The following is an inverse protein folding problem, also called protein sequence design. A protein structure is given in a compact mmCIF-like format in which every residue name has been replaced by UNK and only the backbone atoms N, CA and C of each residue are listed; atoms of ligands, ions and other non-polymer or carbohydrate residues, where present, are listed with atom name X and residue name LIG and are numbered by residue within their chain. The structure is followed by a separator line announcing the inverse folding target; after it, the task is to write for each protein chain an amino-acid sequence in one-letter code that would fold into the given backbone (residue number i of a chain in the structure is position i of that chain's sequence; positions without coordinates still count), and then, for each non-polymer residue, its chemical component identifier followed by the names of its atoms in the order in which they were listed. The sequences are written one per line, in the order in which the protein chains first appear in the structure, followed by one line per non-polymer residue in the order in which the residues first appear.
data_IF_646322032171
#
_entry.id   IF_646322032171
#
_cell.length_a   1.000
_cell.length_b   1.000
_cell.length_c   1.000
_cell.angle_alpha   90.00
_cell.angle_beta   90.00
_cell.angle_gamma   90.00
#
_symmetry.space_group_name_H-M   'P 1'
#
loop_
_entity.id
_entity.type
_entity.pdbx_description
1 polymer ?
#
# COMPACT_ATOMS: atom_id res chain seq x y z
N UNK A 1 4.83 -2.57 3.27
CA UNK A 1 4.16 -2.45 2.62
C UNK A 1 3.60 -3.64 2.48
N UNK A 2 2.19 -3.49 2.51
CA UNK A 2 0.95 -4.73 3.11
C UNK A 2 -0.46 -5.03 2.67
N UNK A 3 0.00 -4.56 1.37
CA UNK A 3 -1.32 -4.44 0.40
C UNK A 3 -1.97 -5.65 0.42
N UNK A 4 -1.57 -6.83 0.61
CA UNK A 4 -2.22 -8.07 0.59
C UNK A 4 -2.78 -8.71 2.14
N UNK A 5 -2.95 -7.84 2.66
CA UNK A 5 -2.90 -8.36 4.18
C UNK A 5 -4.58 -8.79 4.37
N UNK A 6 -4.64 -10.43 4.65
CA UNK A 6 -6.56 -10.67 4.77
C UNK A 6 -5.96 -11.09 6.22
N UNK A 7 -7.91 -11.43 6.48
CA UNK A 7 -7.81 -12.23 7.94
C UNK A 7 -7.22 -13.28 8.13
N UNK A 8 -6.60 -13.92 7.15
CA UNK A 8 -6.01 -15.59 7.26
C UNK A 8 -4.31 -15.34 7.48
N UNK A 9 -3.82 -13.92 7.16
CA UNK A 9 -2.50 -13.43 7.35
C UNK A 9 -2.70 -12.55 8.58
N UNK A 10 -3.94 -12.41 8.98
CA UNK A 10 -3.30 -11.22 10.47
C UNK A 10 -4.47 -10.61 11.16
N UNK A 11 -4.63 -10.06 12.25
CA UNK A 11 -5.88 -9.57 12.81
C UNK A 11 -6.00 -8.01 12.28
N UNK A 12 -6.69 -8.03 11.38
CA UNK A 12 -7.06 -6.51 10.62
C UNK A 12 -8.29 -5.67 12.23
N UNK A 13 -7.41 -4.33 12.15
CA UNK A 13 -8.03 -2.89 12.37
C UNK A 13 -9.09 -2.43 12.18
N UNK A 14 -9.81 -2.30 12.35
CA UNK A 14 -10.72 -0.88 11.73
C UNK A 14 -10.68 0.25 11.66
N UNK A 15 -10.59 1.22 10.52
CA UNK A 15 -10.21 2.10 10.42
C UNK A 15 -10.84 2.86 9.83
N UNK A 16 -10.92 4.79 10.08
CA UNK A 16 -11.59 5.18 8.76
C UNK A 16 -10.28 6.16 8.20
N UNK A 17 -10.72 6.10 6.74
CA UNK A 17 -9.82 6.01 5.58
C UNK A 17 -10.64 7.48 5.18
N UNK A 18 -9.39 8.55 5.33
CA UNK A 18 -9.09 10.34 5.18
C UNK A 18 -8.36 10.36 4.29
N UNK A 19 -9.06 11.15 3.40
CA UNK A 19 -7.80 12.49 2.40
C UNK A 19 -7.04 13.33 2.84
N UNK A 20 -5.98 13.34 3.29
CA UNK A 20 -5.27 14.76 3.88
C UNK A 20 -4.26 15.38 2.05
N UNK A 21 -4.91 17.21 2.09
CA UNK A 21 -4.27 18.02 1.14
C UNK A 21 -2.56 17.75 1.14
N UNK A 22 -2.25 16.88 1.89
CA UNK A 22 -0.33 17.17 2.05
C UNK A 22 -0.35 16.11 1.51
N UNK A 23 -0.64 15.08 1.27
CA UNK A 23 0.17 13.71 0.24
C UNK A 23 -0.22 14.36 -1.08
N UNK A 24 0.96 14.55 -1.76
CA UNK A 24 1.06 14.64 -2.96
C UNK A 24 0.60 12.87 -3.85
N UNK A 25 0.68 13.52 -4.96
CA UNK A 25 -0.26 12.42 -5.89
C UNK A 25 -1.67 11.51 -5.01
N UNK A 26 -2.43 12.54 -3.94
CA UNK A 26 -3.44 12.16 -3.11
C UNK A 26 -4.76 12.94 -3.85
N UNK A 27 -5.91 12.35 -3.16
CA UNK A 27 -7.32 12.39 -3.52
C UNK A 27 -7.34 14.35 -3.32
N UNK A 28 -6.79 14.66 -2.37
CA UNK A 28 -7.27 15.83 -1.59
C UNK A 28 -6.26 16.84 -2.47
N UNK A 29 -5.13 16.29 -2.48
CA UNK A 29 -4.08 17.40 -3.19
C UNK A 29 -4.67 18.38 -4.00
N UNK A 30 -4.00 19.62 -3.94
CA UNK A 30 -4.58 20.59 -4.92
C UNK A 30 -4.10 21.14 -5.67
N UNK A 31 -2.21 20.56 -5.90
CA UNK A 31 -1.33 20.77 -7.09
C UNK A 31 -2.06 19.68 -8.05
N UNK A 32 -1.13 20.69 -9.46
CA UNK A 32 -1.11 20.13 -10.59
C UNK A 32 -1.50 18.27 -10.95
N UNK A 33 -0.96 17.89 -10.06
CA UNK A 33 -0.86 16.46 -9.92
C UNK A 33 -1.73 15.68 -9.24
N UNK A 34 -2.89 16.19 -8.26
CA UNK A 34 -3.55 16.01 -7.52
C UNK A 34 -4.32 15.00 -8.21
N UNK A 35 -4.74 13.31 -7.96
CA UNK A 35 -5.29 12.27 -8.26
C UNK A 35 -7.07 12.90 -8.02
N UNK A 36 -7.74 12.46 -9.21
CA UNK A 36 -8.85 12.82 -9.86
C UNK A 36 -9.94 11.62 -9.11
N UNK A 37 -11.10 11.52 -8.02
CA UNK A 37 -11.54 10.48 -7.89
C UNK A 37 -11.23 9.46 -6.92
N UNK A 38 -9.99 9.27 -6.28
CA UNK A 38 -9.22 8.20 -6.03
C UNK A 38 -9.82 7.83 -4.52
N UNK A 39 -9.75 6.81 -3.88
CA UNK A 39 -10.49 6.69 -2.67
C UNK A 39 -8.91 6.97 -1.62
N UNK A 40 -9.06 7.75 -0.58
CA UNK A 40 -8.17 8.03 0.59
C UNK A 40 -7.07 6.68 0.81
N UNK A 41 -5.96 7.35 0.96
CA UNK A 41 -5.11 6.24 1.02
C UNK A 41 -4.35 6.20 2.48
N UNK A 42 -4.84 7.62 3.35
CA UNK A 42 -4.55 7.72 5.06
C UNK A 42 -5.46 6.88 5.54
N UNK A 43 -5.15 6.20 6.69
CA UNK A 43 -5.77 5.31 7.61
C UNK A 43 -5.45 5.57 8.82
N UNK A 44 -7.24 6.23 9.77
CA UNK A 44 -6.89 6.63 10.99
C UNK A 44 -7.34 5.67 11.60
N UNK A 45 -6.19 5.20 12.73
CA UNK A 45 -6.65 3.99 13.27
C UNK A 45 -6.46 4.72 14.87
N UNK A 46 -7.27 3.96 15.88
CA UNK A 46 -7.88 4.25 17.38
C UNK A 46 -6.98 3.49 17.75
N UNK A 47 -5.79 3.81 19.08
CA UNK A 47 -5.29 3.15 20.16
C UNK A 47 -6.29 1.78 20.74
N UNK A 48 -7.94 2.24 20.74
CA UNK A 48 -8.43 1.37 21.22
C UNK A 48 -8.26 -0.44 20.22
N UNK A 49 -8.49 0.15 18.88
CA UNK A 49 -8.51 -0.61 17.72
C UNK A 49 -7.19 -1.32 17.70
N UNK A 50 -6.01 -1.23 18.55
CA UNK A 50 -4.69 -2.01 18.70
C UNK A 50 -4.54 -2.66 19.64
N UNK A 51 -5.35 -1.78 20.62
CA UNK A 51 -5.28 -3.15 21.83
C UNK A 51 -6.20 -4.06 21.75
N UNK A 52 -7.28 -4.49 21.13
CA UNK A 52 -8.08 -5.10 20.76
C UNK A 52 -7.53 -6.04 19.52
N UNK A 53 -7.04 -5.81 18.75
CA UNK A 53 -5.83 -6.74 17.94
C UNK A 53 -5.35 -7.23 18.34
N UNK A 54 -4.34 -6.97 19.64
CA UNK A 54 -3.41 -7.42 20.29
C UNK A 54 -4.23 -8.65 21.13
N UNK A 55 -5.20 -8.38 22.09
CA UNK A 55 -6.12 -9.13 22.65
C UNK A 55 -6.42 -10.11 22.26
N UNK A 56 -6.92 -10.21 20.70
CA UNK A 56 -7.25 -10.99 19.92
C UNK A 56 -6.02 -12.23 19.41
N UNK A 57 -5.03 -11.58 19.08
CA UNK A 57 -4.00 -12.60 18.90
C UNK A 57 -3.04 -13.19 20.44
N UNK A 58 -3.46 -12.71 21.26
CA UNK A 58 -2.96 -13.19 22.81
C UNK A 58 -3.94 -14.09 23.03
N UNK A 59 -5.13 -14.23 22.97
CA UNK A 59 -6.35 -14.81 23.30
C UNK A 59 -6.20 -16.43 22.15
N UNK A 60 -5.85 -16.29 20.80
CA UNK A 60 -5.35 -17.50 20.20
C UNK A 60 -4.79 -18.49 20.88
N UNK A 61 -5.29 -19.78 20.39
CA UNK A 61 -3.81 -20.82 20.54
C UNK A 61 -2.96 -21.16 19.57
N UNK A 62 -1.64 -21.27 20.16
CA UNK A 62 -0.51 -21.41 19.86
C UNK A 62 -0.64 -22.35 17.71
N UNK A 63 -0.80 -22.97 17.63
CA UNK A 63 -1.27 -23.42 16.26
C UNK A 63 -2.46 -22.36 15.51
N UNK A 64 -3.10 -21.93 15.62
CA UNK A 64 -3.52 -20.81 14.78
C UNK A 64 -2.57 -19.75 14.71
N UNK A 65 -2.11 -19.37 15.67
CA UNK A 65 -0.87 -18.08 15.68
C UNK A 65 -0.15 -18.27 14.70
N UNK A 66 0.66 -19.74 14.85
CA UNK A 66 2.03 -20.32 13.98
C UNK A 66 1.29 -20.05 12.63
N UNK A 67 0.21 -20.84 12.53
CA UNK A 67 -0.26 -20.73 10.73
C UNK A 67 -0.80 -19.42 10.46
N UNK A 68 -0.90 -18.53 10.79
CA UNK A 68 -1.27 -17.26 10.75
C UNK A 68 -0.29 -16.88 10.35
N UNK A 69 1.30 -16.89 11.15
CA UNK A 69 2.54 -16.28 10.91
C UNK A 69 3.09 -16.77 9.98
N UNK A 70 3.11 -17.90 9.39
CA UNK A 70 3.34 -18.73 8.55
C UNK A 70 2.75 -18.16 6.90
N UNK A 71 1.30 -18.21 7.27
CA UNK A 71 0.40 -17.18 5.90
C UNK A 71 0.98 -15.35 5.75
N UNK A 72 1.26 -15.25 6.71
CA UNK A 72 1.94 -13.77 6.97
C UNK A 72 3.55 -13.58 6.33
N UNK A 73 4.02 -14.04 6.70
CA UNK A 73 4.98 -14.44 6.30
C UNK A 73 5.55 -14.98 4.47
N UNK A 74 4.50 -15.85 4.00
CA UNK A 74 4.30 -16.07 2.77
C UNK A 74 3.70 -14.64 1.61
N UNK A 75 2.93 -14.04 2.57
CA UNK A 75 1.91 -12.65 1.73
C UNK A 75 3.33 -12.05 1.74
N UNK A 76 4.19 -11.93 2.68
CA UNK A 76 5.29 -10.73 2.66
C UNK A 76 6.38 -10.84 1.40
N UNK A 77 6.47 -11.72 0.93
CA UNK A 77 7.19 -12.21 0.09
C UNK A 77 6.88 -12.33 -1.25
N UNK A 78 5.58 -12.56 -1.39
CA UNK A 78 4.46 -12.41 -2.61
C UNK A 78 4.30 -11.26 -3.05
N UNK A 79 4.15 -10.21 -1.99
CA UNK A 79 4.41 -8.41 -2.46
C UNK A 79 5.30 -7.76 -2.72
N UNK A 80 6.85 -8.33 -2.05
CA UNK A 80 8.15 -8.06 -2.18
C UNK A 80 8.41 -8.29 -3.87
N UNK A 81 7.95 -9.66 -4.21
CA UNK A 81 8.18 -10.25 -5.84
C UNK A 81 7.15 -9.53 -6.93
N UNK A 82 6.05 -9.39 -6.14
CA UNK A 82 4.87 -8.21 -7.37
C UNK A 82 5.88 -7.11 -7.14
N UNK A 83 6.06 -6.36 -6.02
CA UNK A 83 6.43 -4.55 -6.27
C UNK A 83 7.70 -4.49 -7.02
N UNK A 84 8.58 -5.49 -7.27
CA UNK A 84 9.74 -5.23 -7.80
C UNK A 84 9.64 -5.57 -9.28
N UNK A 85 8.55 -6.35 -9.78
CA UNK A 85 8.07 -6.79 -11.17
C UNK A 85 7.21 -5.03 -11.60
N UNK A 86 6.55 -4.75 -10.56
CA UNK A 86 5.56 -3.45 -10.96
C UNK A 86 6.73 -2.56 -11.34
N UNK A 87 7.52 -2.03 -9.69
CA UNK A 87 8.97 -0.92 -9.89
C UNK A 87 9.84 -0.87 -11.62
N UNK A 88 10.15 -2.65 -11.95
CA UNK A 88 10.71 -2.38 -13.37
C UNK A 88 9.67 -2.10 -14.04
N UNK A 89 8.61 -2.41 -14.47
CA UNK A 89 7.40 -1.76 -15.35
C UNK A 89 7.61 -0.44 -15.46
N UNK A 90 7.26 0.20 -14.33
CA UNK A 90 7.31 1.75 -14.31
C UNK A 90 8.80 2.32 -14.94
N UNK A 91 9.56 1.46 -14.10
CA UNK A 91 10.84 2.10 -15.00
C UNK A 91 11.10 2.11 -16.15
N UNK A 92 11.03 1.20 -16.84
CA UNK A 92 10.53 0.83 -18.18
C UNK A 92 9.69 2.25 -19.34
N UNK A 93 8.86 1.97 -18.57
CA UNK A 93 7.87 3.16 -19.15
C UNK A 93 7.92 4.49 -18.85
N UNK A 94 9.13 4.66 -17.74
CA UNK A 94 9.60 6.39 -17.49
C UNK A 94 10.94 6.52 -18.39
N UNK A 95 11.43 5.38 -18.28
CA UNK A 95 12.73 5.70 -19.48
C UNK A 95 12.12 5.43 -20.91
N UNK A 96 10.98 4.79 -21.72
CA UNK A 96 10.53 5.18 -22.76
C UNK A 96 9.49 6.17 -22.92
N UNK A 97 8.90 6.88 -21.92
CA UNK A 97 8.74 8.50 -22.00
C UNK A 97 9.89 9.72 -21.98
N UNK A 98 10.76 9.27 -21.72
CA UNK A 98 12.40 10.09 -21.55
C UNK A 98 12.53 9.70 -23.45
N UNK A 99 12.96 8.86 -23.49
CA UNK A 99 13.22 8.81 -25.24
C UNK A 99 12.48 9.23 -25.96
N UNK A 100 10.90 9.82 -25.87
CA UNK A 100 10.20 10.06 -26.27
C UNK A 100 9.68 11.84 -26.82
N UNK A 101 10.14 12.40 -25.01
CA UNK A 101 9.68 13.67 -24.72
C UNK A 101 10.93 14.47 -25.22
N UNK A 102 12.10 14.23 -24.83
CA UNK A 102 13.43 14.67 -25.19
C UNK A 102 13.84 14.61 -26.34
N UNK A 103 12.88 14.25 -28.06
CA UNK A 103 13.53 14.40 -29.29
C UNK A 103 12.23 15.49 -29.82
N UNK A 104 11.42 15.99 -29.02
CA UNK A 104 10.66 17.24 -29.65
C UNK A 104 10.83 18.68 -28.85
N UNK A 105 12.11 18.90 -28.50
CA UNK A 105 12.33 19.97 -27.64
C UNK A 105 13.77 20.54 -28.68
N UNK A 106 14.29 19.67 -28.80
CA UNK A 106 15.65 20.35 -30.27
C UNK A 106 15.53 20.51 -31.96
N UNK A 107 14.09 20.69 -32.07
CA UNK A 107 13.41 20.86 -33.39
C UNK A 107 12.24 22.20 -33.57
N UNK A 108 13.04 22.99 -33.22
CA UNK A 108 12.69 24.41 -33.84
C UNK A 108 13.51 25.50 -33.71
#
# INVERSE_FOLDING_TARGET
MNERLTPASGVLIKVKRVAQSEQILGGKFEGEHGLKEVKAFVAVMKGRGVCQAVEKVLAMILAEREKMGARAKRHYFVDMKFFASKMKELRELARGIGATQFRSIDAT
#
